data_IF_122987884684
#
_entry.id   IF_122987884684
#
_cell.length_a   1.000
_cell.length_b   1.000
_cell.length_c   1.000
_cell.angle_alpha   90.00
_cell.angle_beta   90.00
_cell.angle_gamma   90.00
#
_symmetry.space_group_name_H-M   'P 1'
#
loop_
_entity.id
_entity.type
_entity.pdbx_description
1 polymer ?
#
# COMPACT_ATOMS: atom_id res chain seq x y z
N UNK A 1 -13.99 -2.09 -11.39
CA UNK A 1 -12.79 -1.40 -10.57
C UNK A 1 -11.68 -1.67 -10.90
N UNK A 2 -10.27 -1.61 -10.93
CA UNK A 2 -9.03 -2.56 -10.22
C UNK A 2 -8.33 -1.16 -9.56
N UNK A 3 -8.06 -1.66 -8.36
CA UNK A 3 -7.69 -1.21 -7.05
C UNK A 3 -6.29 -1.62 -7.15
N UNK A 4 -5.05 -0.25 -7.27
CA UNK A 4 -3.74 -0.95 -6.39
C UNK A 4 -4.01 -1.00 -4.81
N UNK A 5 -3.50 -1.75 -4.48
CA UNK A 5 -3.28 -1.51 -2.83
C UNK A 5 -2.03 -1.77 -2.30
N UNK A 6 -1.73 -0.81 -1.72
CA UNK A 6 0.04 -0.92 -1.23
C UNK A 6 0.03 -1.33 0.30
N UNK A 7 0.77 -1.54 0.93
CA UNK A 7 1.23 -1.55 2.08
C UNK A 7 2.87 -1.09 2.07
N UNK A 8 3.01 0.19 2.77
CA UNK A 8 4.58 0.25 2.46
C UNK A 8 5.37 0.35 3.94
N UNK A 9 6.59 -0.41 3.97
CA UNK A 9 7.44 -0.50 4.65
C UNK A 9 8.66 0.52 4.54
N UNK A 10 9.39 0.88 6.00
CA UNK A 10 10.40 1.43 5.83
C UNK A 10 11.44 0.67 5.04
N UNK A 11 11.87 -0.01 4.30
CA UNK A 11 12.37 -0.73 3.10
C UNK A 11 12.08 -1.71 2.53
N UNK A 12 10.34 -1.73 2.48
CA UNK A 12 9.32 -2.82 1.46
C UNK A 12 8.31 -2.15 1.55
N UNK A 13 7.52 -2.60 0.15
CA UNK A 13 6.62 -2.25 -0.14
C UNK A 13 5.67 -3.32 -0.71
N UNK A 14 4.86 -3.81 -0.43
CA UNK A 14 3.82 -5.08 -0.64
C UNK A 14 2.58 -3.93 -1.27
N UNK A 15 2.32 -5.00 -2.36
CA UNK A 15 0.95 -4.88 -3.40
C UNK A 15 0.58 -5.55 -4.36
N UNK A 16 -1.18 -5.50 -4.47
CA UNK A 16 -1.90 -6.51 -5.02
C UNK A 16 -3.14 -5.26 -6.01
N UNK A 17 -3.19 -5.74 -6.81
CA UNK A 17 -3.70 -5.26 -7.68
C UNK A 17 -5.46 -6.21 -8.01
N UNK A 18 -5.95 -5.21 -7.83
CA UNK A 18 -7.55 -6.31 -7.22
C UNK A 18 -8.42 -6.14 -8.46
N UNK A 19 -9.47 -6.96 -8.78
CA UNK A 19 -10.55 -5.98 -9.54
C UNK A 19 -11.88 -6.06 -8.50
N UNK A 20 -12.36 -5.08 -8.01
CA UNK A 20 -13.04 -4.94 -7.37
C UNK A 20 -14.55 -5.37 -7.17
N UNK A 21 -15.14 -5.55 -8.88
CA UNK A 21 -16.32 -6.25 -9.39
C UNK A 21 -16.12 -7.97 -8.86
N UNK A 22 -14.85 -8.79 -9.28
CA UNK A 22 -15.05 -9.76 -9.32
C UNK A 22 -13.97 -10.42 -8.37
N UNK A 23 -13.92 -9.16 -6.84
CA UNK A 23 -12.75 -9.62 -5.82
C UNK A 23 -11.70 -10.33 -6.18
N UNK A 24 -11.18 -10.41 -7.44
CA UNK A 24 -10.24 -11.20 -8.08
C UNK A 24 -8.56 -10.65 -7.98
N UNK A 25 -8.06 -10.93 -7.31
CA UNK A 25 -6.15 -10.25 -7.28
C UNK A 25 -5.63 -10.72 -8.72
N UNK A 26 -5.60 -9.69 -9.51
CA UNK A 26 -5.26 -9.54 -10.50
C UNK A 26 -3.36 -9.91 -11.11
N UNK A 27 -2.99 -9.11 -10.15
CA UNK A 27 -1.47 -9.27 -9.77
C UNK A 27 -0.79 -9.09 -8.22
N UNK A 28 0.33 -9.69 -7.59
CA UNK A 28 0.59 -9.21 -6.59
C UNK A 28 2.00 -9.43 -6.22
N UNK A 29 2.97 -8.27 -5.45
CA UNK A 29 4.48 -8.64 -5.56
C UNK A 29 4.63 -7.65 -4.22
N UNK A 30 6.32 -7.62 -4.27
CA UNK A 30 6.59 -7.83 -2.79
C UNK A 30 8.48 -6.41 -3.77
N UNK A 31 8.40 -5.54 -3.49
CA UNK A 31 10.28 -5.09 -3.44
C UNK A 31 10.17 -4.91 -1.59
N UNK A 32 11.50 -5.07 -1.98
CA UNK A 32 12.62 -5.76 -0.85
C UNK A 32 13.98 -5.13 -1.28
N UNK A 33 14.32 -4.51 0.17
CA UNK A 33 15.65 -3.62 0.30
C UNK A 33 15.56 -2.29 -0.32
N UNK A 34 14.43 -1.79 -0.19
CA UNK A 34 14.48 -0.42 -0.70
C UNK A 34 15.63 0.33 0.13
N UNK A 35 16.26 1.22 -1.19
CA UNK A 35 17.12 2.43 -0.16
C UNK A 35 18.54 1.62 0.21
N UNK A 36 18.43 -0.05 -0.07
CA UNK A 36 19.38 -0.43 0.23
C UNK A 36 19.80 -1.61 -1.06
N UNK A 37 21.50 -2.37 -1.10
CA UNK A 37 22.02 -2.57 -2.41
C UNK A 37 21.34 -3.58 -2.65
N UNK A 38 21.32 -4.74 -3.42
CA UNK A 38 20.58 -5.63 -3.86
C UNK A 38 19.19 -5.40 -4.00
N UNK A 39 18.37 -4.44 -4.09
CA UNK A 39 17.22 -4.44 -4.13
C UNK A 39 16.40 -5.39 -5.06
N UNK A 40 15.02 -5.89 -5.07
CA UNK A 40 14.75 -6.85 -5.49
C UNK A 40 13.10 -6.39 -6.15
N UNK A 41 12.28 -6.74 -6.72
CA UNK A 41 10.60 -6.79 -6.87
C UNK A 41 10.48 -8.23 -7.38
N UNK A 42 9.75 -8.86 -6.53
CA UNK A 42 9.17 -10.31 -6.40
C UNK A 42 7.89 -10.11 -7.24
N UNK A 43 7.21 -10.39 -8.86
CA UNK A 43 6.30 -9.94 -9.14
C UNK A 43 4.98 -11.50 -9.17
N UNK A 44 3.75 -11.55 -9.29
CA UNK A 44 3.33 -12.72 -9.62
C UNK A 44 2.19 -12.14 -10.14
N UNK A 45 1.73 -12.61 -11.67
CA UNK A 45 0.32 -12.20 -12.26
C UNK A 45 -0.82 -13.54 -11.82
N UNK A 46 -2.50 -13.18 -12.08
CA UNK A 46 -3.14 -14.09 -12.16
C UNK A 46 -2.47 -15.49 -12.56
N UNK A 47 -2.63 -16.49 -12.07
CA UNK A 47 -2.49 -17.84 -12.76
C UNK A 47 -0.70 -17.89 -13.31
N UNK A 48 -0.36 -16.98 -12.79
CA UNK A 48 1.50 -17.15 -13.30
C UNK A 48 2.43 -17.39 -12.71
N UNK A 49 3.71 -17.56 -12.61
CA UNK A 49 4.67 -17.84 -11.67
C UNK A 49 5.44 -16.60 -11.43
N UNK A 50 6.06 -16.48 -9.97
CA UNK A 50 6.66 -15.54 -9.12
C UNK A 50 8.01 -15.51 -9.85
N UNK A 51 8.11 -13.96 -10.34
CA UNK A 51 9.56 -13.87 -11.32
C UNK A 51 9.83 -12.84 -9.69
N UNK A 52 11.21 -12.93 -9.75
CA UNK A 52 12.08 -12.33 -9.03
C UNK A 52 13.11 -11.20 -10.05
N UNK A 53 13.07 -10.08 -9.78
CA UNK A 53 14.21 -9.42 -11.08
C UNK A 53 14.41 -8.54 -9.58
N UNK A 54 16.12 -8.56 -9.66
CA UNK A 54 17.04 -7.29 -9.38
C UNK A 54 17.27 -6.22 -9.73
N UNK A 55 16.64 -5.19 -9.44
CA UNK A 55 16.22 -3.67 -9.76
C UNK A 55 16.90 -2.53 -8.71
N UNK A 56 17.59 -1.93 -8.99
CA UNK A 56 17.70 -0.51 -7.79
C UNK A 56 16.46 0.30 -7.29
N UNK A 57 16.40 0.28 -6.65
CA UNK A 57 15.47 0.84 -5.70
C UNK A 57 15.60 1.63 -4.77
N UNK A 58 16.77 3.36 -4.93
CA UNK A 58 17.35 3.88 -3.66
C UNK A 58 16.09 4.52 -3.07
N UNK A 59 14.99 4.33 -3.74
CA UNK A 59 14.22 5.20 -2.73
C UNK A 59 12.64 4.57 -2.99
N UNK A 60 11.34 4.99 -2.53
CA UNK A 60 10.08 4.75 -2.49
C UNK A 60 8.95 4.48 -3.83
N UNK A 61 9.93 5.91 -4.57
CA UNK A 61 9.27 6.23 -5.94
C UNK A 61 9.56 5.52 -7.00
N UNK A 62 11.32 5.11 -6.85
CA UNK A 62 11.77 3.98 -7.77
C UNK A 62 10.96 2.54 -7.45
N UNK A 63 10.09 1.97 -6.30
CA UNK A 63 10.14 1.23 -5.91
C UNK A 63 8.12 0.78 -6.54
N UNK A 64 7.59 2.25 -6.39
CA UNK A 64 6.36 2.41 -7.16
C UNK A 64 6.62 2.30 -8.58
N UNK A 65 7.28 2.75 -8.91
CA UNK A 65 7.57 3.17 -10.58
C UNK A 65 7.74 1.65 -11.57
N UNK A 66 8.58 0.68 -10.48
CA UNK A 66 9.11 -0.62 -10.28
C UNK A 66 7.75 -1.50 -10.37
N UNK A 67 7.06 -1.29 -9.36
CA UNK A 67 5.67 -1.91 -9.63
C UNK A 67 4.60 -1.97 -10.78
N UNK A 68 4.81 -0.50 -11.23
CA UNK A 68 3.68 0.51 -12.36
C UNK A 68 4.35 -0.89 -13.67
N UNK A 69 5.59 -0.99 -13.54
CA UNK A 69 6.66 -0.66 -14.59
C UNK A 69 5.96 -2.68 -15.23
N UNK A 70 6.22 -3.29 -13.95
CA UNK A 70 5.55 -4.74 -14.16
C UNK A 70 3.75 -4.88 -14.48
N UNK A 71 3.06 -3.95 -13.63
CA UNK A 71 1.50 -4.24 -13.56
C UNK A 71 1.45 -3.98 -15.60
N UNK A 72 2.40 -3.30 -16.07
CA UNK A 72 2.16 -2.61 -17.51
C UNK A 72 3.03 -3.87 -18.55
N UNK A 73 4.19 -4.59 -17.97
CA UNK A 73 4.96 -5.65 -18.86
C UNK A 73 3.69 -5.96 -19.95
N UNK A 74 4.65 -6.31 -21.03
CA UNK A 74 3.90 -6.64 -22.09
C UNK A 74 4.23 -8.36 -21.77
N UNK A 75 5.08 -9.10 -21.02
CA UNK A 75 5.00 -10.16 -20.73
C UNK A 75 4.13 -10.78 -19.44
N UNK A 76 4.20 -9.98 -18.54
CA UNK A 76 4.05 -10.03 -17.08
C UNK A 76 2.98 -9.25 -16.54
N UNK A 77 2.35 -8.69 -16.98
CA UNK A 77 1.42 -7.62 -16.50
C UNK A 77 -0.02 -7.61 -16.81
N UNK A 78 -0.67 -7.30 -16.09
CA UNK A 78 -2.24 -7.20 -16.23
C UNK A 78 -3.31 -6.18 -16.58
N UNK A 79 -2.70 -4.90 -16.94
CA UNK A 79 -2.79 -3.81 -17.19
C UNK A 79 -2.32 -3.42 -18.34
N UNK A 80 -3.09 -2.76 -19.67
CA UNK A 80 -1.70 -1.76 -20.61
C UNK A 80 -1.53 -0.83 -20.45
N UNK A 81 -2.04 -0.07 -19.63
CA UNK A 81 -1.39 1.16 -19.03
C UNK A 81 -2.06 1.63 -17.40
N UNK A 82 -1.40 3.17 -16.90
CA UNK A 82 -1.92 3.42 -15.73
C UNK A 82 -3.38 3.81 -15.97
N UNK A 83 -4.00 3.81 -16.77
CA UNK A 83 -5.28 4.85 -17.22
C UNK A 83 -6.65 3.41 -16.85
N UNK A 84 -5.89 1.89 -16.33
CA UNK A 84 -6.81 1.35 -16.02
C UNK A 84 -6.23 0.91 -14.46
N UNK A 85 -6.17 1.93 -14.02
CA UNK A 85 -5.43 1.36 -12.33
C UNK A 85 -6.88 3.15 -11.86
N UNK A 86 -7.88 2.59 -11.03
CA UNK A 86 -8.98 3.48 -10.83
C UNK A 86 -9.01 3.82 -9.49
N UNK A 87 -8.12 3.77 -8.48
CA UNK A 87 -8.16 3.71 -7.51
C UNK A 87 -6.69 3.17 -6.94
N UNK A 88 -5.70 4.11 -6.01
CA UNK A 88 -4.97 3.44 -4.99
C UNK A 88 -5.13 3.15 -3.42
N UNK A 89 -5.19 2.20 -3.23
CA UNK A 89 -5.47 1.72 -1.31
C UNK A 89 -4.63 1.64 -0.99
N UNK A 90 -4.09 2.44 0.44
CA UNK A 90 -2.92 2.47 1.71
C UNK A 90 -3.43 2.24 2.86
N UNK A 91 -3.16 1.18 2.78
CA UNK A 91 -2.78 0.32 4.65
C UNK A 91 -2.23 1.77 5.60
N UNK A 92 -3.07 2.32 6.22
CA UNK A 92 -2.38 2.97 7.25
C UNK A 92 -2.82 2.72 8.62
N UNK A 93 -1.24 2.31 9.50
CA UNK A 93 -1.44 2.07 10.62
C UNK A 93 -1.99 2.44 11.77
N UNK A 94 -1.98 3.90 11.83
CA UNK A 94 -2.57 4.61 13.09
C UNK A 94 -2.98 5.72 11.81
N UNK A 95 -4.43 5.89 12.48
CA UNK A 95 -4.83 7.40 12.12
C UNK A 95 -5.69 7.98 13.12
N UNK A 96 -5.17 7.32 14.38
CA UNK A 96 -5.87 8.13 15.47
C UNK A 96 -7.51 8.28 16.01
N UNK A 97 -8.36 8.39 16.67
CA UNK A 97 -9.67 8.08 17.03
C UNK A 97 -10.66 9.22 15.66
N UNK A 98 -9.43 9.87 14.41
CA UNK A 98 -10.48 10.78 13.99
C UNK A 98 -11.67 9.74 12.84
N UNK A 99 -10.77 8.38 12.45
CA UNK A 99 -11.21 7.69 11.42
C UNK A 99 -11.55 6.23 11.93
N UNK A 100 -12.77 6.49 11.37
CA UNK A 100 -14.06 5.32 11.56
C UNK A 100 -13.73 4.02 10.78
N UNK A 101 -13.30 4.75 9.22
CA UNK A 101 -13.63 3.75 7.79
C UNK A 101 -12.59 4.70 7.33
N UNK A 102 -12.44 3.68 5.81
CA UNK A 102 -12.02 4.22 5.25
C UNK A 102 -12.18 5.68 4.02
N UNK A 103 -11.21 6.99 4.10
CA UNK A 103 -11.33 7.89 3.69
C UNK A 103 -10.51 8.33 2.55
N UNK A 104 -10.87 8.96 1.47
CA UNK A 104 -10.25 9.67 0.18
C UNK A 104 -8.92 10.53 1.19
N UNK A 105 -7.34 10.50 0.43
CA UNK A 105 -6.91 10.67 0.94
C UNK A 105 -6.28 12.45 0.54
N UNK A 106 -7.01 13.43 1.24
CA UNK A 106 -6.91 14.58 0.67
C UNK A 106 -5.83 15.52 1.89
N UNK A 107 -5.15 16.77 2.02
CA UNK A 107 -4.35 17.27 2.81
C UNK A 107 -4.46 17.31 4.36
N UNK A 108 -6.03 17.37 4.46
CA UNK A 108 -6.12 17.36 6.14
C UNK A 108 -6.13 15.59 6.80
N UNK A 109 -6.35 14.77 5.71
CA UNK A 109 -6.01 12.82 6.06
C UNK A 109 -4.73 13.40 6.06
N UNK A 110 -3.81 13.62 5.21
CA UNK A 110 -2.25 13.63 5.11
C UNK A 110 -1.72 14.35 6.64
N UNK A 111 -2.30 15.39 6.87
CA UNK A 111 -1.79 15.99 8.63
C UNK A 111 -2.42 15.56 9.46
N UNK A 112 -3.38 14.72 9.52
CA UNK A 112 -3.60 13.54 10.30
C UNK A 112 -2.98 12.37 10.44
N UNK A 113 -2.66 11.99 9.68
CA UNK A 113 -1.98 10.77 9.53
C UNK A 113 -0.42 11.08 10.27
N UNK A 114 -0.32 12.23 9.80
CA UNK A 114 1.40 12.81 10.44
C UNK A 114 1.23 13.11 11.89
N UNK A 115 0.42 13.18 12.27
CA UNK A 115 0.15 13.94 13.92
C UNK A 115 -0.20 12.33 14.89
N UNK A 116 -0.62 11.70 14.26
CA UNK A 116 0.00 10.38 14.61
C UNK A 116 0.99 9.38 14.51
N UNK A 117 2.57 10.39 14.17
CA UNK A 117 3.28 9.26 14.56
C UNK A 117 4.28 8.83 15.28
N UNK A 118 3.86 9.27 16.29
CA UNK A 118 4.31 9.44 17.71
C UNK A 118 3.81 8.07 17.90
N UNK A 119 2.69 7.78 17.61
CA UNK A 119 1.71 6.83 17.78
C UNK A 119 2.56 4.95 17.40
N UNK A 120 2.82 5.74 16.23
CA UNK A 120 3.67 4.64 15.53
C UNK A 120 4.38 5.04 14.47
N UNK A 121 5.75 5.48 15.26
CA UNK A 121 6.75 5.92 14.45
C UNK A 121 7.64 4.66 13.82
N UNK A 122 7.35 3.73 13.82
CA UNK A 122 7.91 2.56 12.45
C UNK A 122 7.55 2.25 11.14
N UNK A 123 6.27 2.92 11.32
CA UNK A 123 4.95 2.34 10.47
C UNK A 123 4.58 3.74 9.53
N UNK A 124 3.92 4.83 10.07
CA UNK A 124 3.30 6.13 9.79
C UNK A 124 4.02 6.71 8.65
N UNK A 125 5.33 7.31 9.11
CA UNK A 125 6.36 7.47 8.82
C UNK A 125 6.67 7.17 7.06
N UNK A 126 6.81 5.83 7.20
CA UNK A 126 7.01 4.79 5.92
C UNK A 126 5.40 4.66 5.14
N UNK A 127 4.33 4.85 5.64
CA UNK A 127 2.92 4.87 5.20
C UNK A 127 2.88 6.17 4.34
N UNK A 128 3.05 7.56 4.98
CA UNK A 128 3.70 8.56 4.42
C UNK A 128 3.97 8.76 2.98
N UNK A 129 5.35 8.32 3.48
CA UNK A 129 6.39 7.77 1.86
C UNK A 129 5.71 7.09 0.85
N UNK A 130 5.12 5.83 1.21
CA UNK A 130 4.40 5.49 0.16
C UNK A 130 3.16 6.19 -0.69
N UNK A 131 2.36 7.00 0.12
CA UNK A 131 1.51 8.02 0.01
C UNK A 131 2.22 8.82 -1.03
N UNK A 132 2.89 9.58 -0.91
CA UNK A 132 3.69 11.22 -1.25
C UNK A 132 4.16 9.94 -2.77
N UNK A 133 4.83 9.00 -2.48
CA UNK A 133 5.58 8.12 -4.13
C UNK A 133 4.49 8.06 -5.39
N UNK A 134 3.71 7.48 -4.38
CA UNK A 134 2.13 7.29 -5.31
C UNK A 134 1.50 8.08 -5.97
N UNK A 135 1.52 9.36 -5.05
CA UNK A 135 1.42 10.75 -5.72
C UNK A 135 2.21 10.99 -6.94
N UNK A 136 3.15 10.54 -6.58
CA UNK A 136 4.26 11.59 -7.64
C UNK A 136 4.30 10.99 -9.12
N UNK A 137 4.09 9.36 -8.66
CA UNK A 137 3.80 8.65 -10.24
C UNK A 137 2.58 8.71 -10.39
N UNK A 138 1.91 8.79 -9.90
CA UNK A 138 -0.01 8.71 -10.31
C UNK A 138 -0.62 9.80 -9.78
N UNK A 139 -0.46 11.06 -10.54
CA UNK A 139 -0.95 12.13 -9.42
C UNK A 139 -2.72 12.38 -9.85
N UNK A 140 -3.38 11.76 -11.19
CA UNK A 140 -4.57 11.99 -11.25
C UNK A 140 -5.36 10.74 -10.44
N UNK A 141 -4.87 9.82 -10.23
CA UNK A 141 -5.11 8.52 -9.25
C UNK A 141 -5.99 8.87 -7.88
N UNK A 142 -7.29 8.99 -7.49
CA UNK A 142 -7.51 8.70 -6.16
C UNK A 142 -7.00 7.95 -5.17
N UNK A 143 -6.43 8.62 -4.13
CA UNK A 143 -5.55 7.58 -2.99
C UNK A 143 -6.70 7.52 -1.91
N UNK A 144 -6.47 6.28 -1.12
CA UNK A 144 -7.66 6.05 -0.50
C UNK A 144 -6.74 5.45 0.85
N UNK A 145 -6.81 5.92 1.87
CA UNK A 145 -6.71 5.19 3.36
C UNK A 145 -7.09 4.56 3.74
N UNK A 146 -6.85 3.46 3.88
CA UNK A 146 -7.62 2.29 5.00
C UNK A 146 -6.61 2.13 6.38
N UNK A 147 -7.50 2.00 7.37
CA UNK A 147 -6.60 2.54 8.80
C UNK A 147 -6.74 1.35 9.47
N UNK A 148 -6.07 0.69 10.30
CA UNK A 148 -5.74 -1.01 10.84
C UNK A 148 -6.70 -0.18 12.30
N UNK A 149 -6.49 0.99 13.24
CA UNK A 149 -8.02 1.14 14.47
C UNK A 149 -9.08 1.68 13.95
N UNK A 150 -9.43 1.16 12.39
CA UNK A 150 -10.91 1.03 11.96
C UNK A 150 -11.61 0.31 12.51
N UNK A 151 -10.77 -1.02 12.31
CA UNK A 151 -11.75 -1.91 13.03
C UNK A 151 -11.70 -2.26 14.57
N UNK A 152 -11.01 -1.94 15.26
CA UNK A 152 -11.08 -1.80 17.16
C UNK A 152 -12.30 -0.66 17.14
N UNK A 153 -12.35 0.09 16.68
CA UNK A 153 -13.11 1.20 16.90
C UNK A 153 -15.14 0.48 17.11
N UNK A 154 -15.10 -0.43 16.12
CA UNK A 154 -16.40 -1.25 15.68
C UNK A 154 -16.18 -2.42 16.82
N UNK A 155 -15.42 -2.59 17.78
CA UNK A 155 -15.36 -3.95 18.60
C UNK A 155 -16.27 -3.54 19.65
N UNK A 156 -16.87 -4.25 20.75
CA UNK A 156 -17.51 -3.77 22.12
C UNK A 156 -16.26 -4.06 22.81
N UNK A 157 -16.52 -2.82 24.16
CA UNK A 157 -15.37 -2.20 24.92
C UNK A 157 -14.87 -3.87 25.50
N UNK A 158 -15.66 -4.49 26.28
CA UNK A 158 -14.81 -5.70 26.81
C UNK A 158 -14.16 -6.48 25.45
N UNK A 159 -14.35 -6.25 24.51
CA UNK A 159 -13.66 -6.87 23.61
C UNK A 159 -12.15 -6.53 23.60
N UNK A 160 -11.69 -5.24 23.71
CA UNK A 160 -10.56 -4.47 23.57
C UNK A 160 -9.62 -4.63 24.59
N UNK A 161 -10.20 -5.56 26.13
CA UNK A 161 -9.53 -5.51 26.78
C UNK A 161 -9.28 -7.21 27.24
N UNK A 162 -9.72 -7.99 26.52
CA UNK A 162 -9.94 -9.61 26.97
C UNK A 162 -9.77 -10.62 25.80
N UNK A 163 -9.78 -9.80 24.45
CA UNK A 163 -9.38 -10.69 23.43
C UNK A 163 -8.28 -9.97 21.80
N UNK A 164 -7.58 -8.95 22.35
CA UNK A 164 -6.51 -8.92 22.21
C UNK A 164 -5.12 -9.33 22.29
N UNK A 165 -4.75 -10.45 21.58
CA UNK A 165 -3.72 -10.71 22.56
C UNK A 165 -2.29 -10.28 22.19
N UNK A 166 -1.59 -9.76 22.93
CA UNK A 166 -0.30 -8.85 22.62
C UNK A 166 0.24 -9.43 21.55
N UNK A 167 0.74 -8.93 20.63
CA UNK A 167 1.48 -9.27 19.15
C UNK A 167 2.51 -9.98 19.88
N UNK A 168 3.10 -11.03 20.47
CA UNK A 168 4.84 -11.79 20.14
C UNK A 168 5.45 -11.42 19.01
#
# INVERSE_FOLDING_TARGET
MNILVINCGSSSLKYQLINSESEEVLAKGLCERIGIDGSCITHQPKGGEKVKTEIAMPTHTQAVAAVIEKLTDEKVGVVKSLAEIDAVGHRIVHGGEKFASSVVIDAEVMKAIEDCNDLAPLHNPANLIGINSCREIMPDVPMVAVFDTAFHQTMPKNCLLYTSPSPR
#
